data_IF_158013354125
#
_entry.id   IF_158013354125
#
_cell.length_a   1.000
_cell.length_b   1.000
_cell.length_c   1.000
_cell.angle_alpha   90.00
_cell.angle_beta   90.00
_cell.angle_gamma   90.00
#
_symmetry.space_group_name_H-M   'P 1'
#
loop_
_entity.id
_entity.type
_entity.pdbx_description
1 polymer ?
#
# COMPACT_ATOMS: atom_id res chain seq x y z
N UNK A 1 45.87 -22.10 -23.75
CA UNK A 1 44.49 -21.23 -24.49
C UNK A 1 43.74 -21.49 -23.61
N UNK A 2 43.41 -21.22 -22.33
CA UNK A 2 42.34 -21.44 -21.82
C UNK A 2 41.09 -20.65 -21.65
N UNK A 3 40.22 -21.10 -22.09
CA UNK A 3 38.79 -20.84 -22.21
C UNK A 3 37.97 -20.31 -21.35
N UNK A 4 37.88 -18.87 -20.46
CA UNK A 4 37.27 -18.41 -19.12
C UNK A 4 36.00 -18.55 -19.87
N UNK A 5 35.39 -19.80 -19.34
CA UNK A 5 33.62 -19.30 -19.66
C UNK A 5 33.31 -18.25 -19.09
N UNK A 6 32.42 -17.22 -19.23
CA UNK A 6 31.81 -15.80 -19.10
C UNK A 6 31.15 -16.65 -17.80
N UNK A 7 31.81 -16.05 -16.21
CA UNK A 7 31.04 -15.84 -15.08
C UNK A 7 29.20 -15.43 -15.65
N UNK A 8 28.30 -16.30 -15.60
CA UNK A 8 26.79 -16.37 -16.11
C UNK A 8 26.50 -15.44 -14.12
N UNK A 9 26.25 -14.08 -14.32
CA UNK A 9 25.51 -13.13 -13.16
C UNK A 9 24.06 -14.46 -12.78
N UNK A 10 24.71 -14.80 -11.39
CA UNK A 10 23.52 -15.72 -10.93
C UNK A 10 22.85 -14.54 -10.50
N UNK A 11 21.32 -14.09 -11.67
CA UNK A 11 20.65 -13.41 -11.00
C UNK A 11 19.70 -13.80 -9.87
N UNK A 12 20.47 -13.21 -8.97
CA UNK A 12 19.68 -13.92 -7.48
C UNK A 12 17.74 -13.55 -7.96
N UNK A 13 17.27 -14.31 -8.27
CA UNK A 13 15.83 -13.68 -8.19
C UNK A 13 15.63 -13.12 -6.50
N UNK A 14 14.81 -12.19 -6.81
CA UNK A 14 14.86 -11.40 -5.38
C UNK A 14 13.70 -12.37 -4.70
N UNK A 15 12.71 -12.88 -5.40
CA UNK A 15 11.48 -13.72 -4.46
C UNK A 15 11.73 -14.92 -5.36
N UNK A 16 11.64 -16.29 -4.58
CA UNK A 16 11.76 -17.51 -5.29
C UNK A 16 10.39 -17.86 -5.36
N UNK A 17 10.18 -18.70 -6.27
CA UNK A 17 8.83 -19.11 -6.55
C UNK A 17 8.05 -20.22 -5.21
N UNK A 18 9.32 -20.52 -4.69
CA UNK A 18 9.05 -21.98 -3.29
C UNK A 18 8.61 -20.42 -2.49
N UNK A 19 8.86 -19.85 -2.25
CA UNK A 19 8.27 -18.03 -1.07
C UNK A 19 6.27 -18.26 -1.55
N UNK A 20 6.32 -17.52 -3.03
CA UNK A 20 5.17 -17.48 -3.68
C UNK A 20 4.29 -18.30 -3.64
N UNK A 21 4.85 -19.71 -3.45
CA UNK A 21 3.65 -20.90 -3.70
C UNK A 21 3.71 -20.97 -2.05
N UNK A 22 4.14 -21.40 -0.78
CA UNK A 22 4.07 -21.28 0.41
C UNK A 22 2.80 -19.58 0.98
N UNK A 23 3.21 -18.29 0.30
CA UNK A 23 2.19 -17.40 0.92
C UNK A 23 0.82 -18.05 0.13
N UNK A 24 1.20 -18.85 -1.09
CA UNK A 24 -0.90 -19.17 -1.13
C UNK A 24 -0.76 -18.23 -2.54
N UNK A 25 0.21 -17.00 -3.20
CA UNK A 25 -0.29 -16.16 -4.18
C UNK A 25 -0.64 -16.53 -5.76
N UNK A 26 -0.38 -18.02 -5.33
CA UNK A 26 -0.70 -18.64 -7.16
C UNK A 26 -2.86 -19.23 -6.73
N UNK A 27 -3.33 -18.82 -6.30
CA UNK A 27 -4.59 -18.93 -5.50
C UNK A 27 -4.82 -17.70 -6.51
N UNK A 28 -6.15 -17.92 -7.75
CA UNK A 28 -6.90 -16.61 -8.29
C UNK A 28 -8.44 -17.30 -7.99
N UNK A 29 -9.09 -16.42 -8.67
CA UNK A 29 -10.86 -16.18 -8.53
C UNK A 29 -11.42 -17.22 -9.06
N UNK A 30 -11.91 -17.67 -8.39
CA UNK A 30 -13.03 -19.13 -8.85
C UNK A 30 -13.56 -18.78 -10.67
N UNK A 31 -13.47 -20.30 -11.25
CA UNK A 31 -13.70 -19.48 -12.54
C UNK A 31 -15.10 -19.14 -12.96
N UNK A 32 -16.04 -18.95 -12.01
CA UNK A 32 -16.96 -17.66 -12.51
C UNK A 32 -17.31 -16.56 -12.67
N UNK A 33 -15.59 -16.34 -11.87
CA UNK A 33 -15.43 -15.15 -11.86
C UNK A 33 -14.46 -14.58 -12.98
N UNK A 34 -14.27 -15.37 -13.93
CA UNK A 34 -13.50 -15.11 -15.15
C UNK A 34 -13.19 -13.67 -16.19
N UNK A 35 -11.84 -13.37 -15.87
CA UNK A 35 -11.82 -11.98 -16.84
C UNK A 35 -10.76 -11.99 -18.02
N UNK A 36 -11.42 -12.01 -19.39
CA UNK A 36 -10.56 -12.39 -20.58
C UNK A 36 -8.93 -11.72 -20.57
N UNK A 37 -9.21 -10.53 -19.73
CA UNK A 37 -7.47 -9.48 -19.54
C UNK A 37 -6.77 -10.43 -18.62
N UNK A 38 -6.95 -11.58 -17.81
CA UNK A 38 -6.45 -12.21 -16.68
C UNK A 38 -5.80 -13.82 -18.06
N UNK A 39 -6.71 -14.13 -19.46
CA UNK A 39 -6.58 -15.33 -19.39
C UNK A 39 -4.33 -15.13 -19.72
N UNK A 40 -4.13 -14.59 -20.33
CA UNK A 40 -2.48 -14.24 -20.54
C UNK A 40 -1.66 -15.26 -18.79
N UNK A 41 -2.20 -14.83 -18.02
CA UNK A 41 -1.31 -14.72 -16.72
C UNK A 41 -2.02 -16.00 -16.10
N UNK A 42 -2.89 -16.89 -16.33
CA UNK A 42 -3.33 -18.22 -16.13
C UNK A 42 -2.93 -18.97 -16.37
N UNK A 43 -2.12 -19.85 -15.85
CA UNK A 43 -1.68 -21.19 -15.99
C UNK A 43 -2.51 -22.35 -16.27
N UNK A 44 -3.29 -22.94 -15.11
CA UNK A 44 -4.28 -23.98 -15.26
C UNK A 44 -5.48 -23.55 -14.58
N UNK A 45 -6.59 -24.31 -14.55
CA UNK A 45 -7.84 -24.65 -13.43
C UNK A 45 -7.70 -25.85 -12.68
N UNK A 46 -8.03 -25.76 -11.55
CA UNK A 46 -7.94 -27.01 -10.51
C UNK A 46 -8.67 -26.66 -9.40
N UNK A 47 -9.90 -27.63 -9.37
CA UNK A 47 -10.84 -27.32 -8.69
C UNK A 47 -12.05 -26.03 -8.42
N UNK A 48 -12.14 -25.62 -9.85
CA UNK A 48 -13.10 -24.29 -10.11
C UNK A 48 -12.60 -23.14 -9.82
N UNK A 49 -11.09 -23.09 -9.18
CA UNK A 49 -10.00 -22.45 -9.02
C UNK A 49 -9.22 -22.13 -10.11
N UNK A 50 -9.06 -20.80 -11.02
CA UNK A 50 -7.98 -20.48 -11.30
C UNK A 50 -6.28 -20.41 -10.72
N UNK A 51 -5.46 -21.13 -11.56
CA UNK A 51 -4.24 -21.07 -10.77
C UNK A 51 -3.00 -19.98 -11.75
N UNK A 52 -2.49 -18.98 -11.21
CA UNK A 52 -1.78 -17.82 -11.61
C UNK A 52 -0.56 -18.69 -12.14
N UNK A 53 0.29 -18.22 -12.89
CA UNK A 53 1.67 -18.47 -13.50
C UNK A 53 2.63 -17.51 -12.71
N UNK A 54 3.26 -18.10 -11.36
CA UNK A 54 4.15 -17.83 -11.19
C UNK A 54 5.22 -17.54 -11.90
N UNK A 55 5.51 -18.42 -12.57
CA UNK A 55 6.88 -17.42 -13.76
C UNK A 55 6.58 -15.97 -13.99
N UNK A 56 5.57 -15.59 -14.42
CA UNK A 56 5.37 -14.46 -14.85
C UNK A 56 5.10 -13.57 -13.66
N UNK A 57 4.50 -13.84 -12.60
CA UNK A 57 4.98 -13.42 -11.78
C UNK A 57 6.00 -12.84 -10.79
N UNK A 58 6.97 -13.79 -11.64
CA UNK A 58 8.32 -13.35 -10.82
C UNK A 58 9.09 -12.58 -11.85
N UNK A 59 8.78 -12.34 -13.19
CA UNK A 59 9.33 -11.81 -13.80
C UNK A 59 8.98 -10.01 -13.78
N UNK A 60 7.65 -9.66 -13.16
CA UNK A 60 6.77 -8.99 -13.13
C UNK A 60 7.09 -7.90 -11.72
N UNK A 61 7.31 -8.95 -10.79
CA UNK A 61 7.83 -8.33 -9.76
C UNK A 61 9.17 -8.15 -9.90
N UNK A 62 10.29 -8.34 -10.71
CA UNK A 62 11.52 -7.52 -10.80
C UNK A 62 11.59 -6.93 -11.39
N UNK A 63 10.50 -6.69 -12.61
CA UNK A 63 10.18 -5.28 -13.04
C UNK A 63 9.79 -4.49 -11.66
N UNK A 64 9.03 -4.59 -11.64
CA UNK A 64 8.12 -3.64 -10.24
C UNK A 64 9.25 -3.14 -9.36
N UNK A 65 10.19 -4.00 -8.75
CA UNK A 65 11.42 -3.87 -7.91
C UNK A 65 12.39 -2.67 -8.35
N UNK A 66 12.78 -3.28 -9.73
CA UNK A 66 13.46 -2.16 -10.23
C UNK A 66 13.27 -0.85 -11.00
N UNK A 67 11.93 -0.37 -10.96
CA UNK A 67 11.06 0.61 -10.95
C UNK A 67 11.21 1.76 -9.36
N UNK A 68 10.63 1.08 -8.86
CA UNK A 68 10.53 1.02 -7.51
C UNK A 68 12.11 1.69 -6.63
N UNK A 69 12.67 1.00 -7.03
CA UNK A 69 14.13 1.17 -6.55
C UNK A 69 14.78 2.24 -6.55
N UNK A 70 14.62 2.71 -8.62
CA UNK A 70 14.67 3.48 -9.29
C UNK A 70 14.15 5.07 -8.85
N UNK A 71 12.90 5.12 -8.40
CA UNK A 71 12.59 6.15 -7.90
C UNK A 71 12.56 6.59 -5.96
N UNK A 72 12.93 5.39 -5.65
CA UNK A 72 13.58 5.45 -4.23
C UNK A 72 15.05 6.29 -4.34
N UNK A 73 15.88 5.85 -5.32
CA UNK A 73 17.31 6.28 -5.61
C UNK A 73 17.17 7.82 -6.14
N UNK A 74 16.07 8.48 -6.98
CA UNK A 74 15.70 9.44 -7.09
C UNK A 74 15.29 10.67 -5.90
N UNK A 75 14.96 9.88 -4.66
CA UNK A 75 14.10 10.47 -3.96
C UNK A 75 12.83 11.04 -3.61
N UNK A 76 12.07 10.41 -4.74
CA UNK A 76 10.67 10.39 -4.79
C UNK A 76 9.74 9.75 -4.01
N UNK A 77 8.99 10.20 -3.58
CA UNK A 77 7.76 9.77 -2.87
C UNK A 77 6.80 8.89 -3.22
N UNK A 78 7.17 7.46 -2.01
CA UNK A 78 6.15 7.05 -2.58
C UNK A 78 4.56 6.90 -1.36
N UNK A 79 3.48 6.36 -2.22
CA UNK A 79 1.97 6.21 -1.23
C UNK A 79 2.04 5.14 -1.60
N UNK A 80 1.86 4.07 -0.50
CA UNK A 80 1.52 2.91 -0.24
C UNK A 80 0.18 2.83 -0.08
N UNK A 81 -0.70 2.05 -1.03
CA UNK A 81 -2.09 2.00 -0.78
C UNK A 81 -2.59 0.58 -0.90
N UNK A 82 -3.08 -0.21 0.44
CA UNK A 82 -3.55 -1.53 0.68
C UNK A 82 -5.28 -1.57 2.02
N UNK A 83 -6.02 -0.97 1.08
CA UNK A 83 -7.23 -1.23 1.71
C UNK A 83 -8.33 -2.49 2.12
N UNK A 84 -7.45 -3.56 1.14
CA UNK A 84 -7.61 -4.98 1.62
C UNK A 84 -7.61 -5.24 2.95
N UNK A 85 -8.67 -5.77 4.01
CA UNK A 85 -8.16 -6.25 5.38
C UNK A 85 -6.98 -7.11 5.85
N UNK A 86 -6.69 -8.27 4.86
CA UNK A 86 -5.30 -8.94 4.72
C UNK A 86 -4.50 -8.39 4.52
N UNK A 87 -4.23 -6.96 4.01
CA UNK A 87 -2.82 -6.42 3.82
C UNK A 87 -2.96 -4.69 4.36
N UNK A 88 -3.93 -4.78 5.35
CA UNK A 88 -4.16 -3.32 6.02
C UNK A 88 -2.86 -2.91 6.75
N UNK A 89 -2.48 -4.19 7.67
CA UNK A 89 -1.79 -4.31 8.89
C UNK A 89 -0.05 -4.63 7.67
N UNK A 90 -0.29 -4.85 7.02
CA UNK A 90 1.32 -5.21 6.40
C UNK A 90 1.56 -3.75 5.75
N UNK A 91 0.57 -3.32 4.73
CA UNK A 91 0.83 -1.71 3.99
C UNK A 91 1.57 -0.65 5.25
N UNK A 92 0.73 -0.64 6.09
CA UNK A 92 1.26 -0.02 7.44
C UNK A 92 2.50 0.06 8.19
N UNK A 93 2.99 -1.33 8.73
CA UNK A 93 4.11 -1.84 9.22
C UNK A 93 5.14 -1.33 8.04
N UNK A 94 4.96 -1.18 7.08
CA UNK A 94 6.28 -1.71 6.16
C UNK A 94 6.30 -0.44 5.43
N UNK A 95 5.54 0.43 5.38
CA UNK A 95 5.27 1.82 4.87
C UNK A 95 6.04 2.93 6.27
N UNK A 96 5.16 2.68 7.04
CA UNK A 96 6.11 3.27 8.57
C UNK A 96 7.65 3.03 8.59
N UNK A 97 8.05 1.30 8.28
CA UNK A 97 9.58 0.98 8.24
C UNK A 97 10.38 2.17 7.30
N UNK A 98 9.70 2.39 6.39
CA UNK A 98 10.32 2.82 5.22
C UNK A 98 10.53 4.17 5.46
N UNK A 99 9.43 5.06 6.47
CA UNK A 99 9.31 6.46 6.23
C UNK A 99 8.66 6.51 5.10
N UNK A 100 7.15 6.14 4.59
CA UNK A 100 6.74 6.47 3.26
C UNK A 100 5.36 6.29 3.66
N UNK A 101 4.57 7.23 2.82
CA UNK A 101 2.98 7.67 3.31
C UNK A 101 2.02 5.97 2.77
N UNK A 102 0.97 5.83 3.34
CA UNK A 102 0.21 4.46 3.41
C UNK A 102 -1.38 5.12 3.56
N UNK A 103 -2.30 4.37 3.32
CA UNK A 103 -3.68 4.81 3.13
C UNK A 103 -3.95 3.00 3.21
N UNK A 104 -4.77 2.26 4.52
CA UNK A 104 -4.97 0.87 4.86
C UNK A 104 -6.16 0.81 4.97
N UNK A 105 -6.99 1.89 5.10
CA UNK A 105 -8.34 1.67 5.85
C UNK A 105 -9.48 2.22 4.76
N UNK A 106 -9.75 3.15 3.77
CA UNK A 106 -10.69 3.69 3.04
C UNK A 106 -9.39 4.48 2.12
N UNK A 107 -9.78 4.42 0.75
CA UNK A 107 -9.25 5.43 -0.25
C UNK A 107 -10.52 6.10 -0.07
N UNK A 108 -9.88 7.73 -0.08
CA UNK A 108 -10.94 8.91 -0.31
C UNK A 108 -11.26 9.30 -1.46
N UNK A 109 -12.48 9.63 -1.80
CA UNK A 109 -12.48 10.18 -3.81
C UNK A 109 -12.13 11.15 -3.42
N UNK A 110 -10.99 11.60 -4.53
CA UNK A 110 -10.44 12.94 -4.92
C UNK A 110 -9.35 13.00 -4.05
N UNK A 111 -8.34 12.16 -3.45
CA UNK A 111 -7.27 11.96 -2.74
C UNK A 111 -6.33 12.43 -2.92
N UNK A 112 -5.91 12.04 -4.69
CA UNK A 112 -5.00 12.81 -5.29
C UNK A 112 -5.68 13.84 -6.43
N UNK A 113 -7.05 13.71 -7.04
CA UNK A 113 -7.60 14.89 -8.08
C UNK A 113 -7.68 16.14 -7.19
N UNK A 114 -8.40 15.97 -5.80
CA UNK A 114 -8.40 16.95 -5.24
C UNK A 114 -7.80 17.54 -3.96
N UNK A 115 -6.74 17.20 -3.91
CA UNK A 115 -5.54 16.96 -2.70
C UNK A 115 -5.98 18.25 -1.97
N UNK A 116 -6.32 19.26 -2.42
CA UNK A 116 -6.72 20.39 -2.28
C UNK A 116 -7.35 20.34 -0.58
N UNK A 117 -8.87 19.65 -0.95
CA UNK A 117 -9.41 19.44 0.00
C UNK A 117 -9.20 18.39 0.96
N UNK A 118 -8.53 17.40 0.52
CA UNK A 118 -8.19 16.37 1.74
C UNK A 118 -6.92 17.18 2.51
N UNK A 119 -6.49 18.01 1.79
CA UNK A 119 -5.36 18.77 2.80
C UNK A 119 -6.32 20.09 4.18
N UNK A 120 -7.12 20.10 3.76
CA UNK A 120 -8.29 20.98 5.07
C UNK A 120 -8.53 20.24 5.77
N UNK A 121 -8.48 18.83 5.78
CA UNK A 121 -9.45 17.88 6.47
C UNK A 121 -8.14 17.36 6.98
N UNK A 122 -6.96 17.27 6.54
CA UNK A 122 -5.81 16.90 7.06
C UNK A 122 -5.44 18.44 8.22
N UNK A 123 -5.42 18.90 7.53
CA UNK A 123 -5.34 20.60 8.61
C UNK A 123 -6.16 20.51 9.85
N UNK A 124 -7.45 19.84 9.41
CA UNK A 124 -8.69 20.13 10.87
C UNK A 124 -8.26 19.32 11.86
N UNK A 125 -7.59 17.77 11.14
CA UNK A 125 -6.96 16.93 11.86
C UNK A 125 -5.78 17.16 13.22
N UNK A 126 -5.01 17.89 12.17
CA UNK A 126 -4.08 18.71 13.28
C UNK A 126 -4.30 19.85 14.41
N UNK A 127 -5.04 20.37 13.55
CA UNK A 127 -6.12 21.34 14.67
C UNK A 127 -6.90 20.83 15.94
N UNK A 128 -6.77 19.64 15.54
CA UNK A 128 -7.95 18.82 16.37
C UNK A 128 -7.19 18.92 17.65
N UNK A 129 -5.74 17.65 16.94
CA UNK A 129 -5.03 17.35 18.19
C UNK A 129 -4.52 18.39 18.78
N UNK A 130 -3.53 19.68 18.25
CA UNK A 130 -3.36 20.91 19.18
C UNK A 130 -3.82 21.25 19.81
N UNK A 131 -5.53 21.72 19.73
CA UNK A 131 -7.06 21.93 21.06
C UNK A 131 -6.27 20.81 22.00
N UNK A 132 -6.31 19.15 21.86
CA UNK A 132 -6.43 18.68 22.98
C UNK A 132 -4.81 18.78 23.22
N UNK A 133 -4.22 18.83 22.57
CA UNK A 133 -2.59 19.14 23.57
C UNK A 133 -2.86 20.14 24.95
N UNK A 134 -3.36 21.40 24.03
CA UNK A 134 -3.15 22.98 24.95
C UNK A 134 -4.38 22.99 25.96
N UNK A 135 -5.41 21.49 25.85
CA UNK A 135 -6.04 21.32 27.16
C UNK A 135 -7.52 21.79 26.91
N UNK A 136 -7.55 22.53 25.47
CA UNK A 136 -8.90 23.22 25.41
C UNK A 136 -10.08 22.50 25.53
N UNK A 137 -10.46 20.79 25.61
CA UNK A 137 -11.18 20.31 25.78
C UNK A 137 -11.54 20.06 26.75
N UNK A 138 -10.53 20.50 27.95
CA UNK A 138 -11.02 20.09 29.41
C UNK A 138 -12.42 21.65 29.28
N UNK A 139 -11.84 22.54 28.75
CA UNK A 139 -13.11 23.83 28.78
C UNK A 139 -14.36 23.92 28.12
N UNK A 140 -14.63 22.66 27.24
CA UNK A 140 -15.90 22.46 26.31
C UNK A 140 -16.58 21.49 26.79
N UNK A 141 -18.22 21.58 26.98
CA UNK A 141 -18.90 20.97 27.44
C UNK A 141 -18.86 19.82 27.09
N UNK A 142 -19.00 18.73 27.79
CA UNK A 142 -18.84 16.99 27.42
C UNK A 142 -19.45 16.40 26.28
N UNK A 143 -20.16 16.79 25.42
CA UNK A 143 -21.33 16.42 24.49
C UNK A 143 -20.80 16.74 23.25
N UNK A 144 -19.70 18.14 23.98
CA UNK A 144 -18.88 19.03 22.21
C UNK A 144 -17.78 17.82 22.18
N UNK A 145 -16.96 18.02 23.65
CA UNK A 145 -15.73 17.25 23.47
C UNK A 145 -15.70 15.72 22.81
N UNK A 146 -17.23 14.67 22.93
CA UNK A 146 -16.92 13.89 22.69
C UNK A 146 -17.53 13.47 20.95
N UNK A 147 -18.32 14.64 20.42
CA UNK A 147 -18.35 14.58 18.99
C UNK A 147 -16.75 15.20 18.38
N UNK A 148 -16.14 16.63 18.92
CA UNK A 148 -14.76 16.38 18.12
C UNK A 148 -13.21 15.40 18.17
N UNK A 149 -13.95 14.06 19.38
CA UNK A 149 -12.74 13.05 19.65
C UNK A 149 -13.23 12.48 18.76
N UNK A 150 -14.61 11.89 18.40
CA UNK A 150 -14.95 10.47 17.36
C UNK A 150 -14.67 12.10 16.15
N UNK A 151 -14.92 12.85 15.91
CA UNK A 151 -14.14 13.31 14.45
C UNK A 151 -12.55 13.58 14.40
N UNK A 152 -12.42 13.54 15.13
CA UNK A 152 -10.51 13.28 15.36
C UNK A 152 -9.91 12.00 15.07
N UNK A 153 -10.61 10.95 15.69
CA UNK A 153 -10.80 9.32 15.41
C UNK A 153 -10.74 9.11 14.09
N UNK A 154 -12.33 9.23 13.69
CA UNK A 154 -12.50 9.30 11.88
C UNK A 154 -11.34 9.76 10.87
N UNK A 155 -10.77 11.02 11.32
CA UNK A 155 -9.56 11.82 10.67
C UNK A 155 -8.50 10.94 10.75
N UNK A 156 -8.14 10.78 11.57
CA UNK A 156 -7.05 9.79 11.78
C UNK A 156 -7.17 8.45 11.22
N UNK A 157 -8.16 7.95 11.48
CA UNK A 157 -8.31 6.59 10.72
C UNK A 157 -8.01 6.61 9.37
N UNK A 158 -8.61 7.34 8.58
CA UNK A 158 -8.57 7.76 6.96
C UNK A 158 -7.21 8.44 6.79
N UNK A 159 -7.04 9.30 7.15
CA UNK A 159 -5.98 10.13 6.74
C UNK A 159 -4.57 10.22 7.68
N UNK A 160 -4.43 9.30 8.63
CA UNK A 160 -3.15 9.54 9.48
C UNK A 160 -1.80 8.84 8.90
N UNK A 161 -1.87 7.80 7.99
CA UNK A 161 -0.90 7.46 7.13
C UNK A 161 -0.35 8.49 5.77
N UNK A 162 -1.28 9.70 5.72
CA UNK A 162 -0.88 10.59 5.10
C UNK A 162 -0.57 11.86 5.34
N UNK A 163 -1.05 12.47 6.61
CA UNK A 163 -0.65 13.46 7.67
C UNK A 163 0.24 14.36 7.53
N UNK A 164 1.49 13.79 7.11
CA UNK A 164 2.60 14.55 6.81
C UNK A 164 3.36 14.70 5.73
N UNK A 165 2.06 14.29 4.38
CA UNK A 165 2.21 14.73 2.95
C UNK A 165 2.05 15.96 2.55
N UNK A 166 3.58 16.64 2.74
CA UNK A 166 3.32 17.75 2.11
C UNK A 166 3.26 18.07 0.78
N UNK A 167 3.04 17.22 -0.26
CA UNK A 167 2.64 17.35 -1.83
C UNK A 167 2.27 15.90 -2.40
N UNK A 168 1.44 16.12 -3.48
CA UNK A 168 1.11 14.77 -3.59
C UNK A 168 2.89 13.72 -4.29
N UNK A 169 2.44 12.14 -4.44
CA UNK A 169 3.49 11.37 -4.58
C UNK A 169 4.32 11.46 -5.86
#
# INVERSE_FOLDING_TARGET
MWWKKPKEDIKMSIISIKQLLEAGVHFGHHTRRWNPKMAEYIFTERNGIYIIDLQKTVKKFEEAYMYVRSLSEEGKTILFVGTKKQAADAIKEEAERCGQYYVNVRWLGGMLTNHKTIKRSINRLNALEKMKEEGTFDLLPKKEVAKLTKEMEDLEKNLGGIKNMAGLP
#
